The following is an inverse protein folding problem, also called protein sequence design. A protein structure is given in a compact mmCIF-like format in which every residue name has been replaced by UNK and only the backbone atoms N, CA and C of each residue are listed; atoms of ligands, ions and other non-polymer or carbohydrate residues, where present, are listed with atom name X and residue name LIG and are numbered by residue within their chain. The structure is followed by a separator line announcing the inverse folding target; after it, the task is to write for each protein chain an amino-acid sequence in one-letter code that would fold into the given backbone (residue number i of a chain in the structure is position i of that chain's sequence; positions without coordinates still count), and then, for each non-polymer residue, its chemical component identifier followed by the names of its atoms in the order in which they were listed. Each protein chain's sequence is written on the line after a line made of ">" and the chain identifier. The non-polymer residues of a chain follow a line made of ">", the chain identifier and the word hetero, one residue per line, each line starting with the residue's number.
data_IF_751409334935
#
_entry.id   IF_751409334935
#
_cell.length_a   1.000
_cell.length_b   1.000
_cell.length_c   1.000
_cell.angle_alpha   90.00
_cell.angle_beta   90.00
_cell.angle_gamma   90.00
#
_symmetry.space_group_name_H-M   'P 1'
#
loop_
_entity.id
_entity.type
_entity.pdbx_description
1 polymer ?
#
# COMPACT_ATOMS: atom_id res chain seq x y z
N UNK A 1 10.54 -23.26 -8.32
CA UNK A 1 11.92 -22.62 -8.13
C UNK A 1 11.13 -22.65 -6.48
N UNK A 2 12.15 -22.49 -5.28
CA UNK A 2 11.95 -22.49 -4.13
C UNK A 2 11.31 -21.47 -3.38
N UNK A 3 11.60 -20.21 -3.80
CA UNK A 3 11.45 -18.91 -3.36
C UNK A 3 9.75 -18.13 -4.02
N UNK A 4 9.26 -19.29 -4.63
CA UNK A 4 7.86 -18.61 -4.99
C UNK A 4 6.95 -19.95 -4.21
N UNK A 5 7.48 -20.58 -3.65
CA UNK A 5 6.47 -21.71 -2.56
C UNK A 5 5.64 -21.40 -1.36
N UNK A 6 6.52 -19.84 -1.09
CA UNK A 6 6.27 -19.64 -0.14
C UNK A 6 4.49 -18.94 0.12
N UNK A 7 4.17 -18.66 1.65
CA UNK A 7 2.74 -18.28 1.83
C UNK A 7 2.49 -16.86 1.29
N UNK A 8 3.65 -15.77 0.63
CA UNK A 8 3.67 -14.79 0.12
C UNK A 8 4.28 -15.31 -1.54
N UNK A 9 4.32 -16.26 -2.09
CA UNK A 9 4.46 -16.61 -3.36
C UNK A 9 3.29 -15.93 -4.02
N UNK A 10 3.57 -15.06 -5.66
CA UNK A 10 2.42 -14.67 -6.30
C UNK A 10 1.69 -13.71 -5.48
N UNK A 11 1.87 -13.57 -4.20
CA UNK A 11 1.02 -12.04 -3.74
C UNK A 11 1.36 -10.97 -4.51
N UNK A 12 0.38 -9.96 -4.45
CA UNK A 12 0.46 -8.53 -5.51
C UNK A 12 0.07 -7.42 -4.80
N UNK A 13 1.06 -6.87 -4.18
CA UNK A 13 1.00 -5.27 -3.93
C UNK A 13 0.69 -4.17 -4.67
N UNK A 14 -0.03 -3.45 -4.86
CA UNK A 14 0.18 -2.19 -5.65
C UNK A 14 0.57 -1.07 -4.47
N UNK A 15 1.49 -0.35 -5.23
CA UNK A 15 2.73 1.17 -4.57
C UNK A 15 1.37 2.09 -5.28
N UNK A 16 1.03 3.22 -4.50
CA UNK A 16 -0.15 4.12 -4.93
C UNK A 16 0.80 5.35 -4.21
N UNK A 17 1.83 6.04 -4.91
CA UNK A 17 2.74 6.90 -4.70
C UNK A 17 3.35 7.63 -5.71
N UNK A 18 3.57 9.45 -5.62
CA UNK A 18 3.73 10.14 -6.73
C UNK A 18 5.49 10.19 -6.73
N UNK A 19 6.04 9.88 -5.25
CA UNK A 19 7.37 9.87 -5.42
C UNK A 19 8.21 9.00 -5.87
N UNK A 20 9.12 8.90 -7.00
CA UNK A 20 9.63 8.19 -7.64
C UNK A 20 10.60 7.49 -6.99
N UNK A 21 11.46 8.32 -5.75
CA UNK A 21 12.14 7.23 -5.13
C UNK A 21 11.78 6.37 -3.98
N UNK A 22 10.54 6.51 -3.57
CA UNK A 22 9.93 5.86 -2.55
C UNK A 22 9.49 4.69 -3.32
N UNK A 23 9.06 4.63 -4.52
CA UNK A 23 8.78 3.60 -5.60
C UNK A 23 9.85 2.73 -5.80
N UNK A 24 10.36 3.32 -5.97
CA UNK A 24 11.97 2.43 -6.84
C UNK A 24 12.29 1.36 -4.99
N UNK A 25 12.63 1.98 -4.35
CA UNK A 25 13.15 1.66 -3.38
C UNK A 25 12.25 0.53 -2.61
N UNK A 26 10.99 0.85 -2.61
CA UNK A 26 10.10 -0.29 -1.78
C UNK A 26 9.63 -1.23 -3.02
N UNK A 27 9.46 -1.16 -4.43
CA UNK A 27 9.52 -2.01 -5.61
C UNK A 27 10.67 -2.49 -5.36
N UNK A 28 12.20 -2.80 -5.11
CA UNK A 28 13.17 -3.53 -5.01
C UNK A 28 12.49 -4.29 -3.69
N UNK A 29 12.71 -3.46 -2.52
CA UNK A 29 12.64 -4.53 -1.35
C UNK A 29 11.43 -5.50 -1.49
N UNK A 30 10.40 -5.48 -1.47
CA UNK A 30 9.29 -5.90 -2.00
C UNK A 30 9.62 -7.27 -2.93
N UNK A 31 10.43 -6.88 -4.51
CA UNK A 31 10.01 -8.18 -4.69
C UNK A 31 11.38 -9.07 -4.60
N UNK A 32 12.61 -8.56 -3.83
CA UNK A 32 13.38 -8.93 -3.34
C UNK A 32 12.90 -10.45 -1.93
N UNK A 33 11.35 -10.13 -1.97
CA UNK A 33 11.13 -10.90 -0.81
C UNK A 33 9.60 -11.65 -1.72
N UNK A 34 9.76 -11.53 -2.90
CA UNK A 34 8.93 -12.57 -3.29
C UNK A 34 7.91 -12.13 -4.02
N UNK A 35 7.00 -10.86 -3.18
CA UNK A 35 5.96 -10.01 -3.93
C UNK A 35 5.91 -9.37 -5.46
N UNK A 36 4.81 -9.67 -6.09
CA UNK A 36 4.49 -9.00 -7.64
C UNK A 36 4.14 -7.83 -7.38
N UNK A 37 5.35 -6.79 -7.50
CA UNK A 37 5.10 -5.06 -7.56
C UNK A 37 4.23 -4.37 -8.38
N UNK A 38 2.92 -3.62 -8.24
CA UNK A 38 1.99 -3.01 -9.53
C UNK A 38 2.29 -1.74 -8.78
N UNK A 39 2.55 -0.53 -9.63
CA UNK A 39 2.90 0.93 -9.71
C UNK A 39 1.95 1.51 -9.73
N UNK A 40 1.47 2.88 -9.38
CA UNK A 40 0.56 3.65 -9.45
C UNK A 40 1.24 5.48 -9.60
N UNK A 41 1.37 6.27 -10.03
CA UNK A 41 1.55 7.44 -9.75
C UNK A 41 0.81 8.76 -8.94
N UNK A 42 -0.71 8.24 -9.13
CA UNK A 42 -1.81 9.51 -8.01
C UNK A 42 -2.86 7.91 -7.81
N UNK A 43 -3.76 9.23 -6.76
CA UNK A 43 -4.60 8.46 -6.80
C UNK A 43 -5.89 7.80 -7.45
N UNK A 44 -5.91 8.45 -9.07
CA UNK A 44 -7.07 7.76 -9.93
C UNK A 44 -5.97 6.54 -10.55
N UNK A 45 -4.88 6.31 -11.05
CA UNK A 45 -4.47 5.62 -11.16
C UNK A 45 -4.23 4.02 -10.03
N UNK A 46 -4.15 4.51 -9.04
CA UNK A 46 -4.72 3.76 -8.00
C UNK A 46 -5.68 2.76 -7.73
N UNK A 47 -6.65 3.80 -7.85
CA UNK A 47 -8.24 3.13 -7.92
C UNK A 47 -8.37 2.38 -8.87
N UNK A 48 -7.80 2.60 -10.13
CA UNK A 48 -8.02 1.88 -11.66
C UNK A 48 -7.69 0.87 -11.45
N UNK A 49 -6.38 0.74 -11.01
CA UNK A 49 -5.18 -0.47 -11.10
C UNK A 49 -5.93 -1.61 -9.94
N UNK A 50 -6.54 -1.09 -8.78
CA UNK A 50 -6.74 -1.72 -7.52
C UNK A 50 -8.17 -2.19 -8.42
N UNK A 51 -8.94 -1.93 -9.02
CA UNK A 51 -10.12 -2.52 -9.73
C UNK A 51 -9.48 -3.81 -10.81
N UNK A 52 -8.91 -3.18 -11.63
CA UNK A 52 -8.58 -4.09 -12.52
C UNK A 52 -7.62 -5.10 -12.01
N UNK A 53 -6.40 -5.28 -11.19
CA UNK A 53 -5.64 -6.16 -11.28
C UNK A 53 -5.55 -6.46 -9.72
N UNK A 54 -6.86 -6.75 -9.09
CA UNK A 54 -6.80 -6.93 -7.59
C UNK A 54 -6.58 -7.03 -6.70
N UNK A 55 -5.21 -6.43 -6.31
CA UNK A 55 -4.36 -7.09 -5.27
C UNK A 55 -5.01 -7.70 -4.45
N UNK A 56 -3.76 -7.98 -3.59
CA UNK A 56 -3.70 -8.56 -2.34
C UNK A 56 -3.63 -7.47 -1.21
N UNK A 57 -2.75 -6.60 -1.60
CA UNK A 57 -2.19 -5.05 -0.54
C UNK A 57 -2.29 -3.90 -1.35
N UNK A 58 -2.44 -2.87 -0.85
CA UNK A 58 -2.02 -1.87 -1.13
C UNK A 58 -1.17 -0.67 -0.14
N UNK A 59 -0.11 0.09 -0.69
CA UNK A 59 0.70 0.81 0.41
C UNK A 59 0.25 2.27 -0.50
N UNK A 60 -0.37 2.85 0.50
CA UNK A 60 -0.95 4.17 -0.70
C UNK A 60 -0.62 5.03 0.38
N UNK A 61 0.21 6.47 -0.19
CA UNK A 61 0.55 7.65 -0.16
C UNK A 61 -1.04 8.57 0.22
N UNK A 62 -0.67 9.41 1.47
CA UNK A 62 -1.86 9.47 2.27
C UNK A 62 -1.97 11.07 1.15
N UNK A 63 -0.29 12.01 0.85
CA UNK A 63 -0.61 13.66 0.28
C UNK A 63 0.07 12.76 -1.27
N UNK A 64 -1.17 13.14 -2.10
CA UNK A 64 -0.78 12.94 -4.05
C UNK A 64 -1.55 13.86 -4.45
N UNK A 65 -1.19 14.29 -5.53
CA UNK A 65 -1.84 15.36 -6.53
C UNK A 65 -3.19 14.48 -7.07
N UNK A 66 -4.19 15.01 -7.10
CA UNK A 66 -5.07 14.62 -8.67
C UNK A 66 -6.23 14.24 -7.15
N UNK A 67 -5.82 12.89 -6.25
CA UNK A 67 -6.91 12.42 -5.63
C UNK A 67 -5.81 12.26 -3.74
N UNK A 68 -6.38 12.46 -2.75
CA UNK A 68 -6.05 12.54 -1.80
C UNK A 68 -5.88 11.02 -1.68
N UNK A 69 -4.84 10.38 -0.72
CA UNK A 69 -5.13 8.73 -0.38
C UNK A 69 -6.45 8.48 0.31
N UNK A 70 -6.62 9.28 1.33
CA UNK A 70 -8.32 9.30 2.07
C UNK A 70 -9.26 8.83 1.24
N UNK A 71 -9.27 9.72 0.15
CA UNK A 71 -10.35 9.35 -0.52
C UNK A 71 -10.13 8.15 -1.59
N UNK A 72 -9.02 7.45 -1.43
CA UNK A 72 -8.98 6.38 -2.32
C UNK A 72 -8.87 5.44 -1.63
N UNK A 73 -8.76 5.32 0.11
CA UNK A 73 -9.06 4.84 0.93
C UNK A 73 -10.29 4.57 0.65
N UNK A 74 -11.55 5.33 1.07
CA UNK A 74 -12.55 5.31 1.06
C UNK A 74 -13.24 4.43 0.04
N UNK A 75 -12.93 4.62 -1.17
CA UNK A 75 -13.39 3.89 -2.14
C UNK A 75 -12.74 2.59 -2.55
N UNK A 76 -12.23 2.67 -1.51
CA UNK A 76 -11.53 0.76 -1.53
C UNK A 76 -12.22 0.50 -0.62
N UNK A 77 -12.66 0.40 0.52
CA UNK A 77 -13.41 -0.11 1.55
C UNK A 77 -14.92 -0.69 1.09
N UNK A 78 -15.07 0.63 -0.25
CA UNK A 78 -16.58 0.37 -0.63
C UNK A 78 -16.56 -0.73 -1.94
N UNK A 79 -15.68 -1.14 -2.88
CA UNK A 79 -15.50 -1.00 -3.70
C UNK A 79 -15.57 -3.01 -3.79
N UNK A 80 -15.43 -3.85 -3.14
CA UNK A 80 -14.99 -5.12 -2.99
C UNK A 80 -15.76 -5.58 -1.86
N UNK A 81 -16.58 -6.65 -1.93
CA UNK A 81 -17.24 -7.44 -0.38
C UNK A 81 -16.26 -8.04 0.48
N UNK A 82 -14.52 -8.24 -0.24
CA UNK A 82 -13.91 -8.61 0.96
C UNK A 82 -12.88 -7.52 0.82
N UNK A 83 -12.73 -6.61 2.19
CA UNK A 83 -11.70 -5.38 2.18
C UNK A 83 -10.44 -5.81 1.60
N UNK A 84 -9.82 -5.07 0.91
CA UNK A 84 -7.93 -5.20 0.59
C UNK A 84 -7.51 -4.65 1.87
N UNK A 85 -6.27 -5.44 1.59
CA UNK A 85 -5.27 -4.69 3.77
C UNK A 85 -4.77 -3.77 2.57
N UNK A 86 -4.47 -2.63 3.82
CA UNK A 86 -3.97 -1.15 3.23
C UNK A 86 -2.87 -0.97 4.43
N UNK A 87 -1.87 -0.32 3.51
CA UNK A 87 -0.72 0.24 4.89
C UNK A 87 -1.02 1.74 4.62
N UNK A 88 -1.18 2.55 4.87
CA UNK A 88 -0.93 4.09 4.52
C UNK A 88 0.27 5.04 4.62
N UNK A 89 1.16 5.21 4.18
CA UNK A 89 2.41 5.84 4.47
C UNK A 89 1.99 7.60 4.21
N UNK A 90 2.49 8.69 5.06
CA UNK A 90 2.61 9.67 5.28
C UNK A 90 3.54 10.66 5.51
N UNK A 91 4.11 11.68 5.52
CA UNK A 91 5.03 12.75 5.62
C UNK A 91 4.74 13.53 7.11
N UNK A 92 3.20 13.44 7.11
CA UNK A 92 2.28 14.16 7.58
C UNK A 92 2.48 13.32 9.32
N UNK A 93 2.43 14.50 10.28
CA UNK A 93 2.91 13.94 11.73
C UNK A 93 1.54 14.76 12.44
N UNK A 94 0.65 14.99 11.75
CA UNK A 94 -0.68 14.87 12.84
C UNK A 94 -1.73 14.09 13.16
N UNK A 95 -1.35 13.74 14.42
CA UNK A 95 -2.63 12.73 15.17
C UNK A 95 -4.32 12.40 14.42
N UNK A 96 -4.35 13.61 14.01
CA UNK A 96 -6.17 13.85 13.68
C UNK A 96 -5.69 12.78 12.11
N UNK A 97 -5.40 13.08 11.43
CA UNK A 97 -4.76 11.85 9.58
C UNK A 97 -4.92 10.87 10.32
N UNK A 98 -4.10 10.15 11.70
CA UNK A 98 -3.86 8.62 11.92
C UNK A 98 -5.16 8.15 12.29
N UNK A 99 -6.16 9.43 12.88
CA UNK A 99 -6.87 8.80 13.48
C UNK A 99 -8.76 8.53 12.61
N UNK A 100 -8.27 9.28 11.20
CA UNK A 100 -9.02 9.52 9.78
C UNK A 100 -8.60 8.22 9.62
N UNK A 101 -7.44 7.89 9.35
CA UNK A 101 -7.39 6.69 8.89
C UNK A 101 -7.59 5.44 9.24
N UNK A 102 -7.37 5.49 10.40
CA UNK A 102 -8.20 4.10 11.43
C UNK A 102 -9.14 3.98 11.54
N UNK A 103 -9.86 4.89 11.14
CA UNK A 103 -11.49 5.09 11.57
C UNK A 103 -11.67 4.60 9.91
N UNK A 104 -11.14 4.57 9.01
CA UNK A 104 -12.16 4.28 7.82
C UNK A 104 -11.02 2.95 7.56
N UNK A 105 -10.27 2.41 8.71
CA UNK A 105 -10.20 0.79 8.47
C UNK A 105 -8.78 0.67 7.66
N UNK A 106 -8.19 1.49 7.73
CA UNK A 106 -6.50 0.88 7.18
C UNK A 106 -5.97 0.23 8.32
N UNK A 107 -4.87 -0.56 7.54
CA UNK A 107 -4.35 -1.86 8.41
C UNK A 107 -3.34 -1.62 9.38
N UNK A 108 -2.61 -0.48 8.24
CA UNK A 108 -1.62 0.06 9.53
C UNK A 108 -0.85 1.46 8.59
N UNK A 109 -0.38 2.16 9.57
CA UNK A 109 -0.10 3.79 9.46
C UNK A 109 1.29 3.98 9.43
N UNK A 110 1.90 4.08 8.70
CA UNK A 110 3.64 4.18 8.95
C UNK A 110 3.78 5.50 8.72
N UNK A 111 4.95 6.44 9.14
CA UNK A 111 5.49 7.51 8.98
C UNK A 111 6.69 7.72 8.06
N UNK A 112 6.78 8.49 6.79
CA UNK A 112 8.20 8.59 6.29
C UNK A 112 9.11 9.88 7.41
N UNK A 113 10.16 9.69 7.68
CA UNK A 113 10.78 8.60 6.85
C UNK A 113 10.75 7.43 7.76
N UNK A 114 10.72 6.18 7.34
CA UNK A 114 10.66 4.72 7.31
C UNK A 114 11.72 4.33 6.89
N UNK A 115 12.05 3.26 8.13
CA UNK A 115 13.00 2.18 7.80
C UNK A 115 12.33 0.81 6.44
N UNK A 116 12.84 0.51 6.11
CA UNK A 116 12.70 -0.09 5.00
C UNK A 116 12.35 -1.84 5.59
N UNK A 117 12.75 -2.24 6.57
CA UNK A 117 12.28 -3.32 7.58
C UNK A 117 11.42 -3.48 8.25
N UNK A 118 11.10 -2.31 8.87
CA UNK A 118 9.45 -1.64 9.55
C UNK A 118 8.43 -1.97 8.48
N UNK A 119 8.72 -1.14 7.50
CA UNK A 119 7.42 -1.42 6.17
C UNK A 119 7.20 -3.07 5.56
N UNK A 120 8.85 -3.50 5.71
CA UNK A 120 8.71 -4.95 5.10
C UNK A 120 7.85 -5.44 5.54
N UNK A 121 8.33 -5.76 7.29
CA UNK A 121 7.62 -6.66 8.43
C UNK A 121 6.17 -6.08 8.64
N UNK A 122 5.60 -5.10 7.92
CA UNK A 122 4.03 -4.57 8.31
C UNK A 122 3.78 -5.65 7.11
N UNK A 123 4.01 -5.99 6.33
CA UNK A 123 3.58 -6.42 4.75
C UNK A 123 3.59 -7.69 4.86
N UNK A 124 4.55 -8.18 5.59
CA UNK A 124 4.41 -9.85 5.69
C UNK A 124 3.69 -10.20 6.84
N UNK A 125 3.42 -9.43 7.72
CA UNK A 125 1.99 -9.46 9.09
C UNK A 125 0.94 -9.58 8.40
N UNK A 126 0.65 -8.65 7.37
CA UNK A 126 -0.57 -8.52 6.58
C UNK A 126 -0.78 -9.60 5.57
N UNK A 127 0.12 -10.27 5.08
CA UNK A 127 -0.01 -10.97 4.28
C UNK A 127 0.59 -12.60 3.95
N UNK A 128 0.66 -12.63 5.69
CA UNK A 128 1.17 -14.42 5.78
C UNK A 128 -0.15 -14.69 6.05
#
# INVERSE_FOLDING_TARGET
>A
MAKDSGPKAGKRILLVDDDAEIIESLRLALEAHGYTVLVARDGNQGLALSERENPDLVILDMMMPKRSGFLVLEKLRRSRPVPVRVIMITANEGSRHKAYAEMLGVDDYIRKPFGMDKLVESVERLLS
#
